data_IF_455091594243
#
_entry.id   IF_455091594243
#
_cell.length_a   1.000
_cell.length_b   1.000
_cell.length_c   1.000
_cell.angle_alpha   90.00
_cell.angle_beta   90.00
_cell.angle_gamma   90.00
#
_symmetry.space_group_name_H-M   'P 1'
#
loop_
_entity.id
_entity.type
_entity.pdbx_description
1 polymer ?
#
# COMPACT_ATOMS: atom_id res chain seq x y z
N UNK A 1 13.11 -9.44 -21.28
CA UNK A 1 11.64 -9.68 -20.44
C UNK A 1 11.08 -8.83 -19.41
N UNK A 2 11.50 -8.15 -18.31
CA UNK A 2 11.16 -8.04 -17.39
C UNK A 2 10.87 -5.99 -18.01
N UNK A 3 11.27 -5.33 -19.06
CA UNK A 3 10.86 -4.65 -19.48
C UNK A 3 9.71 -4.25 -19.71
N UNK A 4 8.92 -5.06 -20.92
CA UNK A 4 8.31 -5.42 -21.28
C UNK A 4 6.82 -5.86 -20.70
N UNK A 5 7.57 -6.60 -19.24
CA UNK A 5 6.03 -6.88 -18.31
C UNK A 5 6.02 -5.64 -17.28
N UNK A 6 7.36 -4.84 -17.17
CA UNK A 6 6.55 -3.48 -16.45
C UNK A 6 5.49 -2.72 -17.44
N UNK A 7 6.01 -2.62 -18.70
CA UNK A 7 5.11 -2.12 -19.21
C UNK A 7 3.73 -2.34 -19.27
N UNK A 8 3.60 -3.68 -19.70
CA UNK A 8 2.24 -4.25 -19.61
C UNK A 8 1.73 -4.11 -17.61
N UNK A 9 2.01 -4.18 -17.06
CA UNK A 9 1.70 -3.97 -15.60
C UNK A 9 0.99 -2.39 -16.00
N UNK A 10 1.83 -1.64 -15.77
CA UNK A 10 1.85 0.01 -16.28
C UNK A 10 0.35 0.35 -17.23
N UNK A 11 0.22 -0.05 -18.26
CA UNK A 11 -0.60 -0.45 -19.33
C UNK A 11 -1.81 -1.08 -18.36
N UNK A 12 -1.94 -2.36 -17.87
CA UNK A 12 -3.00 -3.08 -17.46
C UNK A 12 -3.59 -2.32 -15.88
N UNK A 13 -2.60 -1.56 -15.37
CA UNK A 13 -2.94 -0.42 -14.10
C UNK A 13 -3.61 1.16 -14.32
N UNK A 14 -2.78 1.21 -15.70
CA UNK A 14 -4.32 2.49 -16.07
C UNK A 14 -4.91 1.89 -16.58
N UNK A 15 -5.55 1.30 -17.46
CA UNK A 15 -7.10 0.88 -18.03
C UNK A 15 -7.55 0.23 -17.15
N UNK A 16 -7.01 -1.03 -16.79
CA UNK A 16 -8.19 -1.86 -15.90
C UNK A 16 -8.99 -1.58 -14.63
N UNK A 17 -7.82 -0.90 -13.93
CA UNK A 17 -8.39 -0.34 -12.96
C UNK A 17 -9.91 0.82 -12.88
N UNK A 18 -9.27 1.56 -13.66
CA UNK A 18 -10.38 2.37 -13.93
C UNK A 18 -11.34 2.24 -14.47
N UNK A 19 -11.53 1.25 -15.47
CA UNK A 19 -12.42 0.78 -16.27
C UNK A 19 -13.09 -0.56 -15.21
N UNK A 20 -12.49 -0.75 -14.34
CA UNK A 20 -13.38 -1.95 -13.16
C UNK A 20 -14.13 -0.69 -12.29
N UNK A 21 -13.67 0.31 -12.23
CA UNK A 21 -14.49 1.47 -11.22
C UNK A 21 -15.48 1.70 -11.59
N UNK A 22 -15.13 2.01 -13.09
CA UNK A 22 -16.17 2.56 -13.95
C UNK A 22 -17.33 1.44 -14.01
N UNK A 23 -17.00 0.16 -13.94
CA UNK A 23 -18.54 -0.75 -14.49
C UNK A 23 -18.57 -0.91 -13.34
N UNK A 24 -18.40 -1.35 -11.89
CA UNK A 24 -19.09 -1.47 -10.89
C UNK A 24 -19.86 -0.41 -10.73
N UNK A 25 -19.47 1.50 -10.43
CA UNK A 25 -20.33 2.02 -10.63
C UNK A 25 -21.75 2.51 -11.70
N UNK A 26 -21.82 1.58 -12.35
CA UNK A 26 -22.84 1.44 -13.51
C UNK A 26 -23.47 0.58 -13.55
N UNK A 27 -23.26 -0.77 -13.25
CA UNK A 27 -23.56 -2.11 -12.18
C UNK A 27 -25.04 -1.33 -11.12
N UNK A 28 -24.07 -0.50 -10.33
CA UNK A 28 -25.37 -0.02 -9.50
C UNK A 28 -26.34 0.74 -9.83
N UNK A 29 -26.05 1.75 -10.97
CA UNK A 29 -26.88 2.50 -11.74
C UNK A 29 -27.89 2.39 -12.11
N UNK A 30 -27.78 0.83 -12.56
CA UNK A 30 -28.56 -0.34 -12.90
C UNK A 30 -29.71 -0.95 -11.81
N UNK A 31 -28.75 -1.34 -10.64
CA UNK A 31 -29.79 -1.51 -9.78
C UNK A 31 -30.81 -0.50 -9.28
N UNK A 32 -30.48 0.40 -8.89
CA UNK A 32 -31.07 1.49 -8.17
C UNK A 32 -32.03 2.13 -9.25
N UNK A 33 -32.04 2.22 -10.91
CA UNK A 33 -32.47 2.25 -11.54
C UNK A 33 -34.26 1.08 -11.62
N UNK A 34 -33.56 0.12 -11.49
CA UNK A 34 -34.35 -1.22 -11.36
C UNK A 34 -35.35 -0.79 -10.30
N UNK A 35 -34.82 -0.88 -8.69
CA UNK A 35 -35.32 -0.45 -7.29
C UNK A 35 -36.26 0.83 -7.90
N UNK A 36 -36.05 1.74 -8.06
CA UNK A 36 -36.65 3.15 -8.71
C UNK A 36 -38.00 2.55 -9.08
N UNK A 37 -38.23 2.26 -10.40
CA UNK A 37 -39.00 1.70 -11.58
C UNK A 37 -39.74 0.58 -10.78
N UNK A 38 -39.04 -0.13 -10.06
CA UNK A 38 -40.37 -1.43 -9.11
C UNK A 38 -41.11 -0.41 -7.63
N UNK A 39 -40.29 0.19 -7.23
CA UNK A 39 -40.83 1.47 -6.25
C UNK A 39 -42.11 2.03 -6.78
N UNK A 40 -41.70 3.08 -8.04
CA UNK A 40 -42.59 3.83 -8.50
C UNK A 40 -43.75 3.06 -9.05
N UNK A 41 -43.86 2.32 -9.59
CA UNK A 41 -45.46 1.54 -9.25
C UNK A 41 -45.80 0.79 -7.97
N UNK A 42 -44.80 -0.14 -7.69
CA UNK A 42 -45.12 -0.69 -6.15
C UNK A 42 -45.53 -0.70 -5.01
N UNK A 43 -45.45 1.17 -5.06
CA UNK A 43 -45.65 1.76 -4.12
C UNK A 43 -47.07 2.27 -4.30
N UNK A 44 -47.37 2.71 -5.18
CA UNK A 44 -48.68 3.40 -5.71
C UNK A 44 -49.69 2.53 -5.62
N UNK A 45 -49.58 0.97 -5.89
CA UNK A 45 -49.87 -0.30 -6.13
C UNK A 45 -50.36 -0.69 -4.86
N UNK A 46 -49.28 -0.99 -3.70
CA UNK A 46 -49.55 -1.47 -2.37
C UNK A 46 -50.73 -0.47 -1.66
N UNK A 47 -50.24 0.89 -1.49
CA UNK A 47 -51.57 1.43 -0.84
C UNK A 47 -52.70 1.39 -1.70
N UNK A 48 -52.94 1.34 -2.79
CA UNK A 48 -54.30 1.37 -3.05
C UNK A 48 -55.07 -0.26 -3.17
N UNK A 49 -53.70 -1.05 -2.65
CA UNK A 49 -54.63 -2.64 -2.15
C UNK A 49 -54.91 -2.39 -0.73
N UNK A 50 -54.28 -1.48 0.36
CA UNK A 50 -53.70 -1.43 1.56
C UNK A 50 -55.49 -0.31 1.83
N UNK A 51 -55.76 0.41 0.88
CA UNK A 51 -57.41 1.45 1.05
C UNK A 51 -58.52 0.86 0.52
N UNK A 52 -58.04 -0.70 -0.25
CA UNK A 52 -58.99 -1.15 -0.67
C UNK A 52 -59.76 -2.42 0.30
N UNK A 53 -58.61 -2.56 1.80
CA UNK A 53 -58.56 -3.43 2.49
C UNK A 53 -59.17 -2.79 3.53
N UNK A 54 -59.41 -1.57 4.08
CA UNK A 54 -59.82 -0.48 4.90
C UNK A 54 -61.34 -0.39 4.45
N UNK A 55 -61.53 -0.62 2.82
CA UNK A 55 -62.91 -0.50 2.63
C UNK A 55 -63.22 0.81 2.13
N UNK A 56 -62.13 1.36 1.49
CA UNK A 56 -62.56 2.29 0.46
C UNK A 56 -63.24 1.84 -1.03
N UNK A 57 -64.35 2.84 -1.38
CA UNK A 57 -64.62 2.44 -2.59
C UNK A 57 -63.55 2.47 -4.06
N UNK A 58 -63.55 1.52 -4.84
CA UNK A 58 -62.96 1.58 -6.13
C UNK A 58 -62.94 2.69 -6.85
N UNK A 59 -63.75 3.14 -7.15
CA UNK A 59 -63.42 4.88 -7.54
C UNK A 59 -63.15 5.43 -7.27
N UNK A 60 -63.28 6.27 -5.67
CA UNK A 60 -62.36 7.03 -4.83
C UNK A 60 -60.62 6.06 -4.58
N UNK A 61 -60.37 4.95 -4.36
CA UNK A 61 -59.35 4.29 -4.66
C UNK A 61 -58.79 4.63 -5.57
N UNK A 62 -58.94 4.35 -7.08
CA UNK A 62 -58.55 4.87 -7.92
C UNK A 62 -58.01 6.15 -8.24
N UNK A 63 -59.10 6.83 -7.86
CA UNK A 63 -58.93 8.40 -8.10
C UNK A 63 -57.74 9.17 -7.33
N UNK A 64 -57.56 8.77 -5.90
CA UNK A 64 -56.71 8.92 -4.83
C UNK A 64 -55.54 8.57 -5.39
N UNK A 65 -55.30 7.17 -5.83
CA UNK A 65 -54.03 6.76 -6.30
C UNK A 65 -53.60 6.97 -7.68
N UNK A 66 -54.13 7.37 -8.64
CA UNK A 66 -53.73 7.83 -9.83
C UNK A 66 -53.46 9.33 -10.19
N UNK A 67 -54.22 10.26 -9.19
CA UNK A 67 -54.17 11.50 -9.58
C UNK A 67 -53.09 12.23 -8.35
N UNK A 68 -53.13 11.41 -6.97
CA UNK A 68 -52.14 11.86 -5.95
C UNK A 68 -50.81 11.04 -5.49
N UNK A 69 -51.57 9.90 -4.98
CA UNK A 69 -50.23 8.99 -4.88
C UNK A 69 -49.42 8.63 -6.00
N UNK A 70 -49.87 8.38 -7.37
CA UNK A 70 -48.63 8.10 -8.31
C UNK A 70 -47.67 9.08 -8.47
N UNK A 71 -48.59 10.52 -8.69
CA UNK A 71 -47.37 11.53 -9.44
C UNK A 71 -46.77 11.94 -7.99
N UNK A 72 -46.97 12.03 -6.75
CA UNK A 72 -46.18 12.27 -5.93
C UNK A 72 -45.10 11.88 -5.32
N UNK A 73 -45.39 10.03 -5.37
CA UNK A 73 -44.10 9.11 -5.58
C UNK A 73 -43.64 9.00 -7.05
N UNK A 74 -44.02 9.36 -7.72
CA UNK A 74 -43.12 9.75 -8.83
C UNK A 74 -41.94 10.50 -8.98
N UNK A 75 -42.65 11.68 -8.40
CA UNK A 75 -42.02 12.94 -8.90
C UNK A 75 -40.81 12.70 -7.35
N UNK A 76 -41.15 12.17 -6.30
CA UNK A 76 -39.95 12.06 -5.32
C UNK A 76 -39.15 11.04 -5.51
N UNK A 77 -39.62 9.59 -6.51
CA UNK A 77 -38.66 8.75 -6.47
C UNK A 77 -37.77 9.45 -7.79
N UNK A 78 -38.27 10.25 -8.88
CA UNK A 78 -37.02 10.39 -10.21
C UNK A 78 -36.05 11.81 -9.11
N UNK A 79 -36.99 12.59 -8.74
CA UNK A 79 -35.40 13.45 -7.70
C UNK A 79 -34.80 12.87 -7.23
N UNK A 80 -35.09 11.50 -6.37
CA UNK A 80 -34.11 10.48 -5.66
C UNK A 80 -32.98 9.57 -6.56
N UNK A 81 -33.52 9.66 -7.41
CA UNK A 81 -32.60 8.82 -8.95
C UNK A 81 -31.66 9.64 -9.44
N UNK A 82 -32.59 11.16 -9.82
CA UNK A 82 -31.38 12.50 -10.49
C UNK A 82 -29.99 12.72 -9.16
N UNK A 83 -30.79 12.56 -8.08
CA UNK A 83 -29.37 12.98 -7.19
C UNK A 83 -28.38 12.20 -6.66
N UNK A 84 -29.15 11.08 -6.54
CA UNK A 84 -28.38 9.46 -6.44
C UNK A 84 -27.23 9.70 -8.17
N UNK A 85 -27.81 9.99 -9.60
CA UNK A 85 -27.10 10.27 -10.43
C UNK A 85 -25.79 10.85 -10.45
N UNK A 86 -26.39 11.85 -9.87
CA UNK A 86 -25.26 12.95 -9.87
C UNK A 86 -24.22 12.78 -8.94
N UNK A 87 -24.39 12.13 -7.61
CA UNK A 87 -23.71 11.46 -6.75
C UNK A 87 -22.68 10.33 -7.33
N UNK A 88 -23.43 9.47 -7.68
CA UNK A 88 -23.00 8.42 -8.56
C UNK A 88 -21.58 8.70 -9.59
N UNK A 89 -21.89 10.04 -10.58
CA UNK A 89 -21.55 10.43 -11.31
C UNK A 89 -19.97 11.23 -11.05
N UNK A 90 -20.07 11.82 -9.68
CA UNK A 90 -18.85 12.89 -9.12
C UNK A 90 -18.24 11.58 -8.64
N UNK A 91 -18.61 10.34 -7.75
CA UNK A 91 -17.84 9.63 -6.75
C UNK A 91 -17.02 8.33 -7.95
N UNK A 92 -17.94 8.15 -9.41
CA UNK A 92 -17.24 7.33 -10.37
C UNK A 92 -15.66 8.17 -10.99
N UNK A 93 -16.14 9.34 -10.89
CA UNK A 93 -15.15 10.24 -11.42
C UNK A 93 -13.36 9.84 -10.39
N UNK A 94 -13.96 10.31 -9.08
CA UNK A 94 -13.02 10.01 -8.24
C UNK A 94 -12.15 9.02 -8.17
N UNK A 95 -13.42 8.10 -7.98
CA UNK A 95 -12.58 6.46 -8.32
C UNK A 95 -11.91 6.14 -8.70
N UNK A 96 -12.39 6.39 -10.22
CA UNK A 96 -11.23 6.60 -11.48
C UNK A 96 -10.14 7.35 -11.37
N UNK A 97 -9.91 8.60 -10.82
CA UNK A 97 -8.54 9.08 -11.12
C UNK A 97 -7.67 8.24 -9.41
N UNK A 98 -8.33 8.39 -8.68
CA UNK A 98 -7.87 7.61 -7.75
C UNK A 98 -7.13 6.02 -7.95
N UNK A 99 -7.57 5.33 -9.10
CA UNK A 99 -7.71 3.95 -9.40
C UNK A 99 -6.64 3.95 -10.36
N UNK A 100 -6.54 5.45 -11.32
CA UNK A 100 -5.63 5.58 -11.95
C UNK A 100 -4.44 5.70 -11.30
N UNK A 101 -4.22 6.70 -10.16
CA UNK A 101 -3.22 6.59 -9.58
C UNK A 101 -2.85 6.23 -9.13
N UNK A 102 -3.16 5.04 -8.24
CA UNK A 102 -2.65 3.80 -7.71
C UNK A 102 -2.41 2.56 -8.54
N UNK A 103 -2.97 2.59 -9.67
CA UNK A 103 -2.55 1.82 -10.81
C UNK A 103 -1.52 1.89 -11.59
N UNK A 104 -1.26 3.28 -11.64
CA UNK A 104 0.08 3.37 -12.08
C UNK A 104 1.13 3.27 -10.90
N UNK A 105 1.36 3.83 -10.05
CA UNK A 105 2.47 4.03 -9.04
C UNK A 105 2.79 2.74 -8.60
N UNK A 106 1.77 1.97 -8.56
CA UNK A 106 1.82 0.46 -8.19
C UNK A 106 2.76 0.03 -9.17
N UNK A 107 2.20 -0.71 -10.60
CA UNK A 107 2.45 -1.03 -11.37
C UNK A 107 3.95 -0.43 -12.24
N UNK A 108 4.46 1.06 -12.03
CA UNK A 108 5.49 1.46 -12.09
C UNK A 108 6.31 0.92 -11.15
N UNK A 109 6.58 0.99 -9.53
CA UNK A 109 7.19 0.59 -8.90
C UNK A 109 7.64 -0.93 -8.89
N UNK A 110 6.34 -1.52 -9.02
CA UNK A 110 5.96 -3.22 -8.18
C UNK A 110 5.85 -4.00 -9.75
N UNK A 111 5.72 -3.60 -10.75
CA UNK A 111 5.68 -4.25 -11.89
C UNK A 111 4.17 -5.06 -12.06
N UNK A 112 3.97 -6.62 -12.53
CA UNK A 112 2.88 -7.06 -12.36
C UNK A 112 2.33 -7.71 -10.90
N UNK A 113 3.40 -7.55 -9.73
CA UNK A 113 3.07 -7.65 -8.92
C UNK A 113 2.14 -6.57 -8.25
N UNK A 114 2.31 -5.31 -8.31
CA UNK A 114 2.17 -4.35 -7.89
C UNK A 114 0.79 -4.23 -8.45
N UNK A 115 0.24 -4.63 -9.78
CA UNK A 115 -0.56 -4.38 -10.39
C UNK A 115 -1.76 -5.42 -9.80
N UNK A 116 -1.08 -6.65 -9.82
CA UNK A 116 -2.16 -7.75 -8.78
C UNK A 116 -2.78 -7.57 -7.50
N UNK A 117 -1.65 -6.64 -6.68
CA UNK A 117 -2.05 -6.44 -5.40
C UNK A 117 -2.88 -5.31 -5.63
N UNK A 118 -3.01 -4.20 -6.25
CA UNK A 118 -3.50 -3.64 -6.13
C UNK A 118 -5.00 -3.89 -6.67
N UNK A 119 -4.77 -4.69 -7.78
CA UNK A 119 -6.25 -5.24 -8.36
C UNK A 119 -7.20 -5.62 -6.97
N UNK A 120 -6.31 -6.78 -6.22
CA UNK A 120 -6.46 -7.45 -4.84
C UNK A 120 -7.20 -6.31 -3.59
N UNK A 121 -6.24 -5.23 -3.53
CA UNK A 121 -6.41 -4.64 -2.28
C UNK A 121 -7.41 -3.39 -2.59
N UNK A 122 -7.82 -2.79 -4.08
CA UNK A 122 -8.93 -1.98 -4.33
C UNK A 122 -10.34 -2.74 -3.91
N UNK A 123 -10.70 -2.36 -2.99
CA UNK A 123 -12.23 -2.45 -2.18
C UNK A 123 -12.72 -1.37 -2.99
N UNK A 124 -13.32 -1.55 -3.94
CA UNK A 124 -14.27 -0.89 -5.26
C UNK A 124 -15.61 -0.53 -4.29
N UNK A 125 -15.62 -0.88 -3.13
CA UNK A 125 -16.95 -0.52 -1.80
C UNK A 125 -16.51 -0.04 -0.84
N UNK A 126 -16.60 2.27 -0.85
CA UNK A 126 -16.61 2.28 0.46
C UNK A 126 -17.65 2.08 1.01
N UNK A 127 -17.67 2.01 2.27
CA UNK A 127 -18.97 1.48 3.30
C UNK A 127 -19.77 2.59 3.16
N UNK A 128 -19.12 3.93 2.70
CA UNK A 128 -19.65 5.14 2.36
C UNK A 128 -21.19 5.33 1.56
N UNK A 129 -20.63 4.24 -0.12
CA UNK A 129 -21.19 4.10 -0.66
C UNK A 129 -22.68 3.50 -0.17
N UNK A 130 -22.42 1.74 0.38
CA UNK A 130 -23.14 0.72 0.78
C UNK A 130 -24.01 1.27 2.24
N UNK A 131 -23.35 2.43 2.15
CA UNK A 131 -24.44 3.13 3.83
C UNK A 131 -25.13 4.16 3.14
N UNK A 132 -24.96 5.04 1.90
CA UNK A 132 -25.73 5.68 0.90
C UNK A 132 -26.76 5.45 0.23
N UNK A 133 -26.25 3.64 -0.35
CA UNK A 133 -27.12 3.32 -1.07
C UNK A 133 -28.49 1.86 0.42
N UNK A 134 -28.23 2.46 1.44
CA UNK A 134 -28.80 2.02 2.47
C UNK A 134 -29.80 2.84 2.95
N UNK A 135 -29.19 4.22 3.17
CA UNK A 135 -30.07 5.14 3.51
C UNK A 135 -31.00 5.64 2.14
N UNK A 136 -30.61 5.89 1.04
CA UNK A 136 -31.85 5.66 0.05
C UNK A 136 -32.55 4.42 0.08
N UNK A 137 -32.77 3.34 0.48
CA UNK A 137 -33.32 2.27 -0.07
C UNK A 137 -34.25 1.66 1.38
N UNK A 138 -33.85 2.83 2.13
CA UNK A 138 -34.71 2.93 3.45
C UNK A 138 -34.58 1.59 4.33
N UNK A 139 -33.42 0.95 4.08
CA UNK A 139 -32.73 0.07 4.80
C UNK A 139 -31.87 0.41 6.41
N UNK A 140 -31.87 1.61 6.25
CA UNK A 140 -31.28 2.28 7.50
C UNK A 140 -31.43 1.87 8.90
N UNK A 141 -31.11 1.09 9.13
CA UNK A 141 -31.48 0.94 11.24
C UNK A 141 -31.23 2.40 11.76
N UNK A 142 -32.31 3.04 12.21
CA UNK A 142 -32.37 4.32 12.87
C UNK A 142 -31.24 4.87 14.06
N UNK A 143 -30.96 3.88 14.70
CA UNK A 143 -29.63 4.17 15.05
C UNK A 143 -28.14 4.18 14.62
N UNK A 144 -28.02 4.20 13.15
CA UNK A 144 -26.80 4.40 12.18
C UNK A 144 -26.97 5.93 11.24
N UNK A 145 -28.12 6.55 11.78
CA UNK A 145 -28.15 8.02 11.26
C UNK A 145 -27.17 9.11 12.07
N UNK A 146 -27.03 8.87 12.89
CA UNK A 146 -26.19 9.57 13.70
C UNK A 146 -24.32 10.20 13.41
N UNK A 147 -23.84 9.23 12.14
CA UNK A 147 -22.34 8.96 11.65
C UNK A 147 -22.46 10.34 11.18
N UNK A 148 -23.31 11.08 10.45
CA UNK A 148 -23.13 11.84 9.28
C UNK A 148 -22.82 13.75 10.00
N UNK A 149 -22.98 13.69 11.03
CA UNK A 149 -22.44 14.66 11.84
C UNK A 149 -21.13 14.73 11.82
N UNK A 150 -20.65 13.05 11.86
CA UNK A 150 -19.17 13.63 12.52
C UNK A 150 -18.12 13.86 11.50
N UNK A 151 -18.58 13.85 10.34
CA UNK A 151 -17.53 14.04 8.88
C UNK A 151 -17.84 15.50 9.19
N UNK A 152 -18.89 16.05 9.10
CA UNK A 152 -18.86 18.02 9.55
C UNK A 152 -18.21 18.47 11.07
N UNK A 153 -17.88 17.46 11.69
CA UNK A 153 -17.04 18.01 12.90
C UNK A 153 -15.70 17.67 12.42
N UNK A 154 -15.21 17.28 11.38
CA UNK A 154 -13.82 17.26 11.07
C UNK A 154 -13.44 18.39 10.77
N UNK A 155 -14.06 19.29 10.00
CA UNK A 155 -13.66 20.70 9.24
C UNK A 155 -13.67 21.88 9.92
N UNK A 156 -15.07 21.65 11.50
CA UNK A 156 -15.72 22.62 12.27
C UNK A 156 -15.02 22.28 14.00
N UNK A 157 -13.80 21.36 13.90
CA UNK A 157 -13.27 20.83 15.02
C UNK A 157 -12.29 20.94 15.58
N UNK A 158 -11.30 20.93 14.31
CA UNK A 158 -9.90 21.61 14.10
C UNK A 158 -9.59 23.02 15.11
N UNK A 159 -10.79 23.44 15.88
CA UNK A 159 -10.02 24.68 16.50
C UNK A 159 -9.79 24.15 18.24
N UNK A 160 -10.32 23.25 18.33
CA UNK A 160 -10.05 23.19 20.43
C UNK A 160 -10.71 21.52 20.72
N UNK A 161 -9.55 21.15 20.66
CA UNK A 161 -9.70 19.62 21.41
C UNK A 161 -8.53 20.07 22.96
N UNK A 162 -9.39 20.23 24.14
CA UNK A 162 -8.63 19.69 25.60
C UNK A 162 -8.55 18.23 25.37
N UNK A 163 -7.30 17.66 25.57
CA UNK A 163 -7.32 16.33 25.83
C UNK A 163 -6.94 15.39 26.92
N UNK A 164 -8.90 15.29 27.27
CA UNK A 164 -8.95 14.48 28.28
C UNK A 164 -8.61 13.16 28.32
N UNK A 165 -7.52 12.99 29.06
CA UNK A 165 -6.70 11.85 29.90
C UNK A 165 -8.15 10.48 30.10
N UNK A 166 -8.62 9.93 29.43
CA UNK A 166 -9.32 8.86 29.99
C UNK A 166 -7.94 7.93 30.04
N UNK A 167 -7.96 6.28 30.76
CA UNK A 167 -7.56 5.27 30.76
C UNK A 167 -7.85 4.42 30.12
N UNK A 168 -7.66 3.75 29.06
CA UNK A 168 -8.07 3.11 27.81
C UNK A 168 -7.16 1.88 28.18
N UNK A 169 -7.96 0.54 28.30
CA UNK A 169 -7.87 -1.17 28.08
C UNK A 169 -8.41 -1.46 26.87
N UNK A 170 -6.97 -1.63 25.55
CA UNK A 170 -7.54 -1.85 24.48
C UNK A 170 -6.95 -3.50 24.15
N UNK A 171 -7.89 -4.33 24.36
CA UNK A 171 -7.42 -6.30 24.91
C UNK A 171 -6.93 -6.83 23.82
N UNK A 172 -6.48 -6.86 22.89
CA UNK A 172 -5.87 -7.29 21.87
C UNK A 172 -4.63 -6.63 21.24
N UNK A 173 -4.23 -5.60 21.77
CA UNK A 173 -2.72 -5.11 20.66
C UNK A 173 -1.77 -5.08 22.15
N UNK A 174 -1.03 -6.32 21.83
CA UNK A 174 -0.52 -6.56 22.99
C UNK A 174 0.97 -5.33 22.86
N UNK A 175 1.03 -4.37 23.80
CA UNK A 175 2.55 -3.88 23.73
C UNK A 175 3.27 -4.64 24.20
N UNK A 176 4.35 -4.58 23.73
CA UNK A 176 5.60 -5.78 24.00
C UNK A 176 6.57 -4.37 24.18
N UNK A 177 7.64 -4.87 25.70
CA UNK A 177 8.31 -4.45 25.60
C UNK A 177 9.74 -4.85 24.70
N UNK A 178 10.80 -3.62 24.58
CA UNK A 178 11.48 -3.11 23.81
C UNK A 178 12.54 -4.30 23.79
N UNK A 179 12.78 -5.27 22.86
CA UNK A 179 13.49 -6.48 23.21
C UNK A 179 15.11 -5.61 22.30
N UNK A 180 15.83 -6.50 23.67
CA UNK A 180 17.71 -5.97 22.93
C UNK A 180 17.92 -5.46 21.45
N UNK A 181 19.16 -4.73 21.81
CA UNK A 181 19.49 -4.11 20.51
C UNK A 181 20.13 -5.13 19.44
N UNK A 182 19.41 -5.47 18.55
CA UNK A 182 19.66 -6.25 17.27
C UNK A 182 21.31 -5.88 16.77
N UNK A 183 21.88 -7.36 16.11
CA UNK A 183 22.88 -6.57 15.88
C UNK A 183 22.68 -6.17 14.18
N UNK A 184 23.19 -4.91 14.32
CA UNK A 184 22.79 -4.49 12.83
C UNK A 184 24.23 -4.35 11.89
N UNK A 185 23.96 -4.28 10.47
CA UNK A 185 24.72 -4.32 9.45
C UNK A 185 25.54 -3.08 9.92
N UNK A 186 26.87 -3.21 9.68
CA UNK A 186 27.81 -2.08 9.93
C UNK A 186 28.19 -1.48 8.48
N UNK A 187 28.34 -0.29 8.34
CA UNK A 187 28.71 0.51 7.16
C UNK A 187 29.44 -0.73 6.16
N UNK A 188 30.29 -0.75 6.73
CA UNK A 188 31.45 -1.76 6.27
C UNK A 188 30.72 -2.98 5.60
N UNK A 189 29.61 -3.71 5.89
CA UNK A 189 28.70 -4.98 5.60
C UNK A 189 28.08 -4.54 4.76
N UNK A 190 27.02 -3.12 4.69
CA UNK A 190 26.41 -2.51 4.20
C UNK A 190 27.33 -2.21 2.30
N UNK A 191 28.77 -1.54 2.45
CA UNK A 191 29.44 -1.61 1.05
C UNK A 191 30.05 -2.36 0.72
N UNK A 192 30.10 -3.77 1.30
CA UNK A 192 30.58 -5.19 0.55
C UNK A 192 29.39 -5.62 -0.26
N UNK A 193 27.81 -5.48 0.22
CA UNK A 193 26.91 -5.75 -0.09
C UNK A 193 26.39 -5.53 -1.24
N UNK A 194 26.22 -3.91 -1.53
CA UNK A 194 26.06 -3.03 -2.13
C UNK A 194 27.37 -3.20 -3.20
N UNK A 195 28.29 -3.44 -3.27
CA UNK A 195 29.23 -3.89 -4.22
C UNK A 195 29.36 -5.15 -4.69
N UNK A 196 28.40 -6.12 -3.89
CA UNK A 196 28.30 -7.91 -4.70
C UNK A 196 27.19 -7.71 -4.92
N UNK A 197 26.04 -7.06 -4.75
CA UNK A 197 24.64 -6.44 -5.90
C UNK A 197 25.38 -6.02 -7.06
N UNK A 198 26.16 -4.82 -6.94
CA UNK A 198 26.84 -3.81 -8.35
C UNK A 198 27.39 -5.09 -9.73
N UNK A 199 28.32 -5.90 -8.89
CA UNK A 199 28.69 -6.83 -9.63
C UNK A 199 27.89 -7.79 -10.05
N UNK A 200 27.27 -8.34 -9.41
CA UNK A 200 26.76 -9.87 -9.56
C UNK A 200 24.86 -9.18 -10.31
N UNK A 201 24.77 -7.96 -10.61
CA UNK A 201 23.62 -7.32 -11.64
C UNK A 201 24.35 -7.30 -12.76
N UNK A 202 25.89 -6.51 -13.47
CA UNK A 202 26.52 -6.06 -14.25
C UNK A 202 26.50 -7.93 -15.27
N UNK A 203 26.82 -9.15 -14.34
CA UNK A 203 26.59 -10.63 -15.27
C UNK A 203 25.59 -11.19 -15.09
N UNK A 204 24.74 -10.19 -14.62
CA UNK A 204 23.28 -11.02 -14.94
C UNK A 204 22.69 -11.77 -15.55
N UNK A 205 23.30 -11.75 -16.67
CA UNK A 205 22.59 -12.81 -18.49
C UNK A 205 23.37 -14.13 -18.09
N UNK A 206 24.86 -13.95 -17.53
CA UNK A 206 25.69 -15.12 -17.33
C UNK A 206 25.39 -16.04 -16.28
N UNK A 207 24.32 -15.59 -15.39
CA UNK A 207 23.77 -16.01 -13.99
C UNK A 207 22.79 -17.50 -14.17
N UNK A 208 22.95 -18.60 -13.42
CA UNK A 208 22.03 -19.40 -13.36
C UNK A 208 20.27 -19.27 -12.96
N UNK A 209 19.67 -19.33 -13.03
CA UNK A 209 18.07 -19.37 -12.94
C UNK A 209 17.80 -18.86 -11.08
N UNK A 210 18.43 -20.21 -10.66
CA UNK A 210 18.43 -19.36 -8.77
C UNK A 210 19.21 -18.82 -8.69
N UNK A 211 20.67 -18.43 -9.50
CA UNK A 211 21.37 -16.89 -8.95
C UNK A 211 20.81 -16.07 -9.22
N UNK A 212 19.99 -15.64 -10.32
CA UNK A 212 18.78 -14.76 -9.68
C UNK A 212 18.16 -14.37 -9.17
N UNK A 213 17.10 -14.95 -9.04
CA UNK A 213 16.35 -15.14 -8.13
C UNK A 213 16.80 -14.92 -6.80
N UNK A 214 18.04 -15.80 -5.96
CA UNK A 214 18.89 -14.99 -4.84
C UNK A 214 18.96 -13.87 -4.98
N UNK A 215 19.48 -12.90 -6.10
CA UNK A 215 20.20 -11.84 -6.11
C UNK A 215 19.12 -10.65 -5.84
N UNK A 216 18.09 -11.06 -6.84
CA UNK A 216 16.26 -10.59 -7.07
C UNK A 216 15.85 -10.05 -5.50
N UNK A 217 15.83 -11.42 -4.55
CA UNK A 217 15.40 -11.08 -3.84
C UNK A 217 16.51 -10.47 -2.15
N UNK A 218 17.89 -10.80 -2.83
CA UNK A 218 18.73 -10.03 -1.77
C UNK A 218 18.34 -7.89 -2.40
N UNK A 219 18.53 -7.91 -3.19
CA UNK A 219 18.05 -6.48 -3.83
C UNK A 219 16.84 -5.82 -3.06
N UNK A 220 15.94 -7.07 -2.68
CA UNK A 220 14.74 -6.36 -2.01
C UNK A 220 15.22 -6.54 -0.85
N UNK A 221 15.13 -6.94 0.17
CA UNK A 221 15.66 -7.31 1.31
C UNK A 221 16.50 -5.90 1.57
N UNK A 222 18.01 -5.77 1.07
CA UNK A 222 18.84 -4.35 0.86
C UNK A 222 17.87 -3.56 0.93
N UNK A 223 16.87 -2.95 -0.47
CA UNK A 223 16.28 -1.80 0.22
C UNK A 223 14.89 -1.67 0.82
N UNK A 224 14.68 -3.06 1.48
CA UNK A 224 13.63 -2.80 2.52
C UNK A 224 14.15 -2.38 4.07
N UNK A 225 16.04 -3.03 4.33
CA UNK A 225 16.38 -2.95 5.06
C UNK A 225 16.77 -1.33 5.24
N UNK A 226 17.63 -1.11 4.13
CA UNK A 226 18.02 0.35 3.89
C UNK A 226 17.29 1.58 4.36
N UNK A 227 15.78 1.25 3.76
CA UNK A 227 14.70 2.20 3.86
C UNK A 227 14.05 2.31 5.74
N UNK A 228 13.87 0.87 5.80
CA UNK A 228 13.31 1.15 7.06
C UNK A 228 14.93 1.21 8.34
N UNK A 229 16.25 1.38 8.24
CA UNK A 229 16.95 1.99 8.72
C UNK A 229 17.01 3.33 8.55
N UNK A 230 17.02 3.93 7.75
CA UNK A 230 17.17 5.65 7.61
C UNK A 230 15.95 5.89 8.16
N UNK A 231 14.81 5.63 7.63
CA UNK A 231 13.60 6.02 8.88
C UNK A 231 13.52 5.83 10.72
N UNK A 232 13.60 4.84 10.75
CA UNK A 232 14.71 4.49 12.54
C UNK A 232 15.54 5.67 12.80
N UNK A 233 16.09 6.14 12.38
CA UNK A 233 17.35 6.77 12.44
C UNK A 233 17.08 8.27 12.49
N UNK A 234 16.42 8.79 11.32
CA UNK A 234 15.30 10.07 11.19
C UNK A 234 15.03 10.16 12.75
N UNK A 235 13.80 9.00 12.92
CA UNK A 235 13.56 9.07 14.41
C UNK A 235 14.30 9.45 15.31
N UNK A 236 15.14 8.61 15.53
CA UNK A 236 16.06 8.64 16.56
C UNK A 236 17.06 9.71 16.38
N UNK A 237 17.14 10.95 15.37
CA UNK A 237 17.65 11.89 15.63
C UNK A 237 16.71 12.86 16.08
N UNK A 238 15.15 13.20 15.58
CA UNK A 238 14.38 13.65 15.75
C UNK A 238 14.13 14.17 17.69
N UNK A 239 14.13 11.85 18.12
CA UNK A 239 14.38 12.20 19.50
C UNK A 239 15.45 13.30 20.45
N UNK A 240 16.40 12.50 19.74
CA UNK A 240 17.87 12.95 20.51
C UNK A 240 17.80 14.29 20.15
N UNK A 241 17.36 15.34 19.38
CA UNK A 241 17.14 16.64 19.25
C UNK A 241 16.25 17.22 19.37
N UNK A 242 14.99 16.68 20.29
CA UNK A 242 14.15 16.85 20.86
C UNK A 242 12.97 17.84 19.73
N UNK A 243 13.38 17.96 18.48
CA UNK A 243 12.54 18.26 17.46
C UNK A 243 11.59 17.45 16.82
N UNK A 244 10.31 16.93 17.84
CA UNK A 244 9.76 15.70 16.98
C UNK A 244 8.60 16.31 15.95
N UNK A 245 8.61 17.66 16.32
CA UNK A 245 7.94 17.96 14.87
C UNK A 245 8.66 17.45 13.53
N UNK A 246 9.76 17.20 13.43
CA UNK A 246 10.63 16.57 12.15
C UNK A 246 9.58 14.95 11.70
N UNK A 247 9.50 14.10 12.79
CA UNK A 247 9.05 12.55 13.03
C UNK A 247 7.42 12.70 12.10
N UNK A 248 7.28 12.65 10.70
CA UNK A 248 5.88 12.26 10.02
C UNK A 248 5.10 11.22 10.52
N UNK A 249 3.66 11.39 10.72
CA UNK A 249 2.76 10.01 11.13
C UNK A 249 2.89 9.38 10.01
N UNK A 250 3.47 8.06 9.40
CA UNK A 250 2.99 7.63 8.04
C UNK A 250 1.51 7.09 8.18
N UNK A 251 0.78 7.30 9.01
CA UNK A 251 -0.72 6.69 9.18
C UNK A 251 -1.87 7.75 9.07
N UNK A 252 -1.90 9.34 9.20
CA UNK A 252 -2.01 9.89 9.39
C UNK A 252 -1.37 11.57 9.32
N UNK A 253 -1.57 11.72 8.03
CA UNK A 253 -0.72 12.65 7.92
C UNK A 253 -0.75 13.79 8.50
N UNK A 254 -0.10 14.88 8.14
CA UNK A 254 -0.10 16.14 8.82
C UNK A 254 -0.56 16.32 10.69
N UNK A 255 -0.44 15.33 10.92
CA UNK A 255 -0.45 14.70 12.85
C UNK A 255 0.96 15.34 13.14
N UNK A 256 0.55 15.78 14.38
CA UNK A 256 2.53 15.82 14.86
C UNK A 256 2.66 14.79 16.37
N UNK A 257 3.30 14.06 15.87
CA UNK A 257 3.80 13.40 16.55
C UNK A 257 4.76 13.26 18.02
N UNK A 258 3.80 12.87 18.94
CA UNK A 258 4.08 12.72 20.78
C UNK A 258 4.74 11.52 21.04
N UNK A 259 4.41 10.79 21.12
CA UNK A 259 4.92 9.26 21.31
C UNK A 259 5.02 8.92 20.38
N UNK A 260 6.64 8.42 19.04
CA UNK A 260 6.11 7.77 18.07
C UNK A 260 6.45 6.36 18.40
N UNK A 261 5.55 5.13 17.67
CA UNK A 261 5.49 3.95 17.80
C UNK A 261 5.39 3.60 16.62
N UNK A 262 6.50 2.12 16.50
CA UNK A 262 6.51 1.46 15.16
C UNK A 262 5.51 0.81 15.28
N UNK A 263 4.54 0.60 14.18
CA UNK A 263 3.10 -0.45 13.94
C UNK A 263 3.66 -1.30 13.17
N UNK A 264 3.93 -2.22 13.54
CA UNK A 264 4.12 -4.14 12.79
C UNK A 264 3.63 -4.45 12.32
N UNK A 265 3.76 -5.71 11.48
CA UNK A 265 2.60 -6.37 10.59
C UNK A 265 3.37 -7.99 10.99
N UNK A 266 2.98 -8.71 11.51
CA UNK A 266 3.65 -10.55 11.74
C UNK A 266 3.08 -10.99 11.37
N UNK A 267 3.60 -12.40 10.81
CA UNK A 267 2.82 -13.66 10.50
C UNK A 267 3.64 -15.05 11.07
N UNK A 268 2.84 -15.80 11.04
CA UNK A 268 3.10 -17.24 11.78
C UNK A 268 3.39 -18.10 11.34
N UNK A 269 4.89 -18.66 11.35
CA UNK A 269 5.30 -19.89 10.43
C UNK A 269 6.08 -20.56 11.47
N UNK A 270 4.66 -22.09 11.78
CA UNK A 270 5.07 -22.96 12.72
C UNK A 270 4.27 -22.20 14.13
N UNK A 271 5.71 -22.65 14.66
CA UNK A 271 5.66 -21.78 16.33
C UNK A 271 5.91 -20.20 16.45
N UNK A 272 7.19 -19.85 15.40
CA UNK A 272 7.23 -18.89 15.21
C UNK A 272 6.41 -17.56 14.67
N UNK A 273 6.63 -16.28 15.07
CA UNK A 273 6.56 -15.09 14.77
C UNK A 273 6.94 -14.11 13.78
N UNK A 274 7.36 -14.08 12.76
CA UNK A 274 7.82 -13.21 11.89
C UNK A 274 7.51 -12.02 11.11
N UNK A 275 8.13 -11.02 10.77
CA UNK A 275 7.75 -9.61 10.39
C UNK A 275 7.47 -9.87 9.12
N UNK A 276 6.11 -9.14 8.43
CA UNK A 276 5.49 -9.19 7.36
C UNK A 276 6.62 -7.90 6.57
N UNK A 277 7.33 -8.07 5.32
CA UNK A 277 8.03 -6.86 5.00
C UNK A 277 8.03 -6.14 4.14
N UNK A 278 8.25 -5.01 4.84
CA UNK A 278 7.76 -3.22 4.17
C UNK A 278 6.37 -3.38 4.68
N UNK A 279 5.70 -3.92 6.16
CA UNK A 279 4.44 -3.03 6.73
C UNK A 279 4.80 -2.78 7.75
N UNK A 280 5.38 -1.83 8.24
CA UNK A 280 6.05 -1.11 9.12
C UNK A 280 5.75 0.46 9.12
N UNK A 281 5.10 0.47 9.88
CA UNK A 281 4.99 2.14 9.53
C UNK A 281 4.90 3.02 11.27
N UNK A 282 5.82 4.06 11.51
CA UNK A 282 5.57 5.06 12.24
C UNK A 282 4.76 6.24 12.42
N UNK A 283 3.61 6.08 13.70
CA UNK A 283 2.87 6.88 14.09
C UNK A 283 3.20 7.47 15.47
N UNK A 284 1.63 8.45 15.72
CA UNK A 284 1.90 8.36 16.61
C UNK A 284 1.13 7.70 17.80
N UNK A 285 1.15 7.50 19.14
CA UNK A 285 0.44 6.64 20.22
C UNK A 285 -1.11 6.97 20.33
N UNK A 286 -1.05 8.01 20.56
CA UNK A 286 -2.81 8.83 20.95
C UNK A 286 -3.34 8.49 19.74
N UNK A 287 -3.01 9.08 18.52
CA UNK A 287 -2.99 9.23 17.65
C UNK A 287 -3.81 7.50 16.21
N UNK A 288 -2.79 7.18 17.03
CA UNK A 288 -3.43 5.34 16.58
C UNK A 288 -4.46 4.95 17.66
N UNK A 289 -4.19 4.70 18.92
CA UNK A 289 -5.22 4.55 20.06
C UNK A 289 -6.73 5.12 19.76
N UNK A 290 -6.92 6.48 19.47
CA UNK A 290 -7.38 7.12 18.88
C UNK A 290 -8.31 6.79 17.31
N UNK A 291 -7.64 6.42 16.41
CA UNK A 291 -8.15 5.63 15.38
C UNK A 291 -8.30 4.42 15.31
N UNK A 292 -8.27 3.50 16.13
CA UNK A 292 -7.98 2.02 16.88
C UNK A 292 -9.97 2.53 17.18
N UNK A 293 -10.50 3.82 18.25
CA UNK A 293 -12.00 3.61 17.87
C UNK A 293 -12.49 3.67 17.25
N UNK A 294 -12.64 4.18 16.68
CA UNK A 294 -13.12 5.31 15.75
C UNK A 294 -13.65 4.37 14.30
N UNK A 295 -12.09 3.70 14.19
CA UNK A 295 -11.71 3.13 12.77
C UNK A 295 -11.16 1.76 13.00
N UNK A 296 -12.01 0.54 13.00
CA UNK A 296 -10.70 -1.02 12.87
C UNK A 296 -9.80 -1.26 11.81
N UNK A 297 -10.39 -0.49 10.70
CA UNK A 297 -9.05 -0.72 9.59
C UNK A 297 -8.21 0.64 9.52
N UNK A 298 -7.38 0.06 9.06
CA UNK A 298 -5.59 0.61 8.92
C UNK A 298 -6.03 1.67 7.76
N UNK A 299 -5.14 2.71 7.80
CA UNK A 299 -5.69 3.59 6.41
C UNK A 299 -5.54 3.77 5.40
N UNK A 300 -3.75 3.57 5.17
CA UNK A 300 -3.29 3.13 3.80
C UNK A 300 -3.48 1.74 3.25
N UNK A 301 -4.13 0.84 3.93
CA UNK A 301 -3.81 -0.88 3.61
C UNK A 301 -5.66 -1.33 3.86
N UNK A 302 -6.50 -0.55 3.97
CA UNK A 302 -7.89 -0.70 4.38
C UNK A 302 -7.83 -2.37 5.36
N UNK A 303 -6.91 -2.40 6.11
CA UNK A 303 -6.81 -4.39 6.63
C UNK A 303 -6.97 -3.55 7.73
N UNK A 304 -7.89 -4.95 8.66
CA UNK A 304 -8.06 -4.56 9.61
C UNK A 304 -7.16 -4.60 11.16
N UNK A 305 -6.92 -4.31 11.60
CA UNK A 305 -6.20 -4.50 13.02
C UNK A 305 -6.28 -5.53 13.88
N UNK A 306 -7.57 -5.73 14.56
CA UNK A 306 -7.79 -7.04 15.35
C UNK A 306 -7.82 -8.42 14.42
N UNK A 307 -8.03 -8.65 12.77
CA UNK A 307 -7.81 -9.68 12.49
C UNK A 307 -7.48 -9.41 10.82
N UNK A 308 -6.25 -8.82 11.18
CA UNK A 308 -5.41 -8.79 9.50
C UNK A 308 -5.37 -9.82 8.67
N UNK A 309 -5.39 -9.46 7.43
CA UNK A 309 -5.28 -10.40 6.08
C UNK A 309 -4.41 -11.36 6.60
N UNK A 310 -4.27 -12.49 5.75
CA UNK A 310 -3.70 -13.71 5.88
C UNK A 310 -2.12 -13.13 4.98
N UNK A 311 -0.95 -13.20 5.17
CA UNK A 311 0.31 -13.18 3.99
C UNK A 311 0.36 -14.50 3.76
N UNK A 312 0.58 -14.87 2.46
CA UNK A 312 0.83 -16.14 2.06
C UNK A 312 0.00 -16.96 2.92
N UNK A 313 -1.12 -16.77 2.53
CA UNK A 313 -2.17 -17.85 3.51
C UNK A 313 -1.87 -18.46 4.66
N UNK A 314 -0.81 -17.76 5.39
CA UNK A 314 -0.54 -17.53 7.11
C UNK A 314 -0.88 -16.88 8.03
N UNK A 315 -1.56 -17.16 8.98
CA UNK A 315 -2.09 -16.13 10.12
C UNK A 315 -1.05 -14.97 10.07
N UNK A 316 -2.01 -13.82 10.44
CA UNK A 316 -1.15 -12.31 10.74
C UNK A 316 -1.32 -11.74 11.97
N UNK A 317 -0.80 -10.47 12.40
CA UNK A 317 -1.36 -9.96 13.90
C UNK A 317 -0.75 -8.57 13.41
N UNK A 318 -1.06 -7.58 14.14
CA UNK A 318 -0.33 -6.43 14.19
C UNK A 318 0.23 -6.44 15.74
N UNK A 319 1.29 -5.93 15.71
CA UNK A 319 1.61 -5.30 17.13
C UNK A 319 2.10 -3.81 16.89
N UNK A 320 2.89 -3.23 18.34
CA UNK A 320 3.75 -2.06 17.84
C UNK A 320 4.85 -1.47 19.28
N UNK A 321 5.36 -0.99 18.91
CA UNK A 321 6.88 -0.66 19.73
C UNK A 321 7.01 0.69 20.41
N UNK A 322 6.80 1.01 21.38
CA UNK A 322 7.47 2.51 21.68
C UNK A 322 8.63 2.62 21.33
N UNK A 323 8.81 3.75 20.86
CA UNK A 323 10.21 4.42 20.02
C UNK A 323 10.67 5.56 21.48
N UNK A 324 11.74 5.23 21.85
CA UNK A 324 12.42 6.01 22.61
C UNK A 324 13.77 6.41 22.11
N UNK A 325 14.26 7.24 22.85
CA UNK A 325 16.00 7.43 22.69
C UNK A 325 16.74 6.89 22.83
N UNK A 326 16.45 5.34 23.55
CA UNK A 326 17.37 4.29 23.99
C UNK A 326 17.14 2.84 23.39
N UNK A 327 15.88 2.95 22.67
CA UNK A 327 14.68 2.08 21.70
C UNK A 327 14.73 2.47 20.63
N UNK A 328 15.51 2.61 19.71
CA UNK A 328 14.92 3.11 17.99
C UNK A 328 15.02 1.56 17.52
N UNK A 329 15.06 0.63 17.65
CA UNK A 329 15.57 -0.56 16.37
C UNK A 329 14.17 -1.39 16.32
N UNK A 330 13.92 -2.53 15.38
CA UNK A 330 12.63 -3.17 15.20
C UNK A 330 13.90 -4.72 14.67
N UNK A 331 12.95 -5.31 15.26
CA UNK A 331 13.13 -6.92 15.10
C UNK A 331 13.13 -7.14 13.58
N UNK A 332 12.71 -6.47 12.20
CA UNK A 332 12.32 -6.31 10.96
C UNK A 332 13.59 -6.46 10.95
N UNK A 333 14.56 -5.50 11.18
CA UNK A 333 15.93 -5.32 10.82
C UNK A 333 16.29 -6.35 11.26
N UNK A 334 16.66 -6.70 12.56
CA UNK A 334 17.70 -8.32 12.72
C UNK A 334 17.20 -9.23 12.14
N UNK A 335 15.68 -9.61 11.81
CA UNK A 335 14.68 -10.72 10.76
C UNK A 335 15.93 -10.21 9.81
N UNK A 336 15.93 -9.44 8.75
CA UNK A 336 16.74 -8.87 7.29
C UNK A 336 18.03 -9.09 7.21
N UNK A 337 18.73 -8.73 8.60
CA UNK A 337 20.46 -8.93 8.86
C UNK A 337 20.52 -10.39 8.45
N UNK A 338 19.74 -11.61 9.27
CA UNK A 338 19.93 -12.95 8.87
C UNK A 338 19.78 -13.29 7.79
N UNK A 339 18.41 -12.92 7.15
CA UNK A 339 18.30 -13.14 6.11
C UNK A 339 19.18 -12.58 5.04
N UNK A 340 19.57 -11.37 5.00
CA UNK A 340 20.76 -10.78 3.94
C UNK A 340 22.08 -11.44 4.29
N UNK A 341 22.50 -12.13 5.16
CA UNK A 341 23.46 -12.68 5.66
C UNK A 341 24.30 -14.25 4.83
N UNK A 342 22.72 -14.72 5.14
CA UNK A 342 22.45 -15.80 4.27
C UNK A 342 22.90 -15.83 2.75
N UNK A 343 22.03 -15.02 2.50
CA UNK A 343 21.53 -14.38 0.98
C UNK A 343 23.03 -13.97 0.51
N UNK A 344 23.89 -13.40 1.18
CA UNK A 344 25.67 -12.95 0.77
C UNK A 344 26.06 -13.98 0.72
N UNK A 345 26.24 -14.67 1.91
CA UNK A 345 27.36 -15.94 2.12
C UNK A 345 26.83 -16.77 1.01
N UNK A 346 25.81 -17.02 0.20
CA UNK A 346 25.16 -17.88 -0.92
C UNK A 346 25.93 -17.48 -2.43
N UNK A 347 26.10 -15.84 -2.16
CA UNK A 347 26.24 -15.42 -3.69
C UNK A 347 27.66 -14.93 -4.03
N UNK A 348 28.46 -14.92 -2.58
CA UNK A 348 29.47 -14.76 -2.24
C UNK A 348 30.84 -15.44 -3.53
N UNK A 349 30.53 -17.09 -3.25
CA UNK A 349 31.11 -18.75 -3.88
C UNK A 349 30.93 -17.60 -5.92
N UNK A 350 29.33 -17.09 -6.71
CA UNK A 350 29.37 -17.15 -7.44
C UNK A 350 29.87 -16.00 -7.82
N UNK A 351 30.49 -15.31 -7.33
CA UNK A 351 31.09 -13.93 -7.75
C UNK A 351 32.52 -14.13 -8.16
N UNK A 352 33.05 -15.09 -7.08
CA UNK A 352 34.47 -15.73 -7.09
C UNK A 352 34.63 -16.89 -8.19
N UNK A 353 33.55 -17.74 -8.57
CA UNK A 353 33.63 -18.56 -10.12
C UNK A 353 33.72 -17.43 -11.52
N UNK A 354 32.67 -16.30 -11.35
CA UNK A 354 32.76 -15.56 -12.60
C UNK A 354 34.04 -14.62 -12.44
N UNK A 355 34.28 -14.45 -11.05
CA UNK A 355 36.01 -14.07 -11.30
C UNK A 355 37.10 -14.60 -11.99
N UNK A 356 36.56 -16.27 -11.54
CA UNK A 356 37.65 -17.38 -12.05
C UNK A 356 37.89 -17.45 -13.71
N UNK A 357 36.50 -17.57 -14.38
CA UNK A 357 36.50 -17.65 -15.09
C UNK A 357 36.19 -16.52 -16.35
N UNK A 358 36.24 -15.28 -15.90
CA UNK A 358 36.72 -13.75 -16.41
C UNK A 358 38.64 -13.63 -16.77
N UNK A 359 38.99 -14.22 -15.66
CA UNK A 359 40.89 -14.05 -15.65
C UNK A 359 41.48 -15.40 -16.11
N UNK A 360 40.81 -16.21 -16.61
CA UNK A 360 40.76 -17.58 -17.28
C UNK A 360 40.62 -17.37 -18.95
N UNK A 361 39.77 -16.17 -19.40
CA UNK A 361 39.25 -16.44 -20.91
C UNK A 361 40.50 -14.54 -21.19
N UNK A 362 41.08 -13.98 -20.42
CA UNK A 362 41.78 -12.72 -20.64
C UNK A 362 43.39 -13.67 -20.51
N UNK A 363 43.91 -14.67 -20.22
CA UNK A 363 44.81 -15.51 -19.87
C UNK A 363 45.05 -15.88 -21.18
N UNK A 364 44.11 -16.71 -22.43
CA UNK A 364 44.01 -16.85 -23.85
C UNK A 364 44.36 -15.51 -24.42
N UNK A 365 45.36 -15.45 -24.74
CA UNK A 365 45.90 -14.50 -26.05
C UNK A 365 46.09 -16.05 -26.70
N UNK A 366 44.85 -15.85 -28.20
CA UNK A 366 45.87 -16.78 -28.89
C UNK A 366 46.83 -16.22 -30.08
N UNK A 367 48.36 -16.54 -29.28
CA UNK A 367 49.77 -16.49 -29.73
C UNK A 367 49.32 -17.38 -30.93
N UNK A 368 48.91 -18.06 -31.57
CA UNK A 368 49.04 -19.05 -32.87
C UNK A 368 48.29 -17.89 -34.49
N UNK A 369 47.97 -16.96 -34.65
CA UNK A 369 47.49 -16.76 -35.59
C UNK A 369 47.84 -14.96 -35.61
N UNK A 370 48.92 -15.03 -36.41
CA UNK A 370 49.93 -13.96 -36.69
C UNK A 370 49.10 -12.24 -36.38
N UNK A 371 50.16 -11.43 -36.13
CA UNK A 371 49.77 -9.86 -35.19
C UNK A 371 48.93 -9.30 -36.37
N UNK A 372 47.09 -9.30 -35.85
CA UNK A 372 46.32 -8.44 -36.52
C UNK A 372 46.72 -6.70 -35.93
N UNK A 373 47.51 -6.16 -37.16
CA UNK A 373 47.36 -4.76 -36.61
C UNK A 373 46.31 -3.86 -36.88
N UNK A 374 46.04 -3.16 -35.43
CA UNK A 374 45.39 -2.20 -35.31
C UNK A 374 45.34 -1.06 -34.42
N UNK A 375 45.99 -0.21 -35.03
CA UNK A 375 46.56 1.12 -35.02
C UNK A 375 45.83 1.34 -33.52
N UNK A 376 46.44 1.47 -32.14
CA UNK A 376 45.68 2.56 -31.23
C UNK A 376 47.54 3.83 -31.42
N UNK A 377 47.51 4.64 -31.81
CA UNK A 377 48.11 5.81 -31.86
C UNK A 377 48.18 6.76 -31.09
N UNK A 378 47.53 6.70 -29.59
CA UNK A 378 47.30 6.92 -28.40
C UNK A 378 48.42 6.78 -27.20
N UNK A 379 49.16 5.66 -27.45
CA UNK A 379 49.87 4.86 -25.94
C UNK A 379 51.11 5.07 -26.43
N UNK A 380 51.48 5.70 -27.39
CA UNK A 380 53.18 6.12 -27.99
C UNK A 380 53.56 7.47 -27.75
N UNK A 381 52.91 8.16 -27.31
CA UNK A 381 53.00 9.92 -27.17
C UNK A 381 53.83 9.95 -25.81
N UNK A 382 53.21 8.98 -25.14
CA UNK A 382 53.30 9.54 -23.33
C UNK A 382 54.60 8.64 -22.96
N UNK A 383 55.57 7.55 -23.74
CA UNK A 383 56.63 6.83 -23.19
C UNK A 383 57.87 7.11 -24.20
N UNK A 384 57.81 8.49 -24.79
CA UNK A 384 58.58 9.06 -25.58
C UNK A 384 58.78 10.42 -24.60
N UNK A 385 58.56 11.03 -24.38
CA UNK A 385 58.83 12.26 -23.98
C UNK A 385 59.13 11.99 -22.35
N UNK A 386 58.71 10.92 -21.48
CA UNK A 386 60.05 10.42 -20.18
C UNK A 386 61.17 9.75 -20.86
N UNK A 387 61.38 9.65 -22.06
CA UNK A 387 62.97 9.19 -21.80
C UNK A 387 64.12 10.15 -22.34
N UNK A 388 63.82 11.15 -22.92
CA UNK A 388 64.66 12.28 -23.27
C UNK A 388 65.13 13.29 -22.12
N UNK A 389 64.13 13.09 -20.74
CA UNK A 389 64.92 14.07 -19.92
C UNK A 389 65.69 13.25 -18.93
N UNK A 390 66.11 12.13 -19.21
CA UNK A 390 67.58 11.01 -18.21
C UNK A 390 68.72 11.25 -19.08
N UNK A 391 69.20 11.83 -20.28
CA UNK A 391 70.44 11.86 -20.81
C UNK A 391 70.72 13.28 -21.20
N UNK A 392 70.83 14.24 -20.94
CA UNK A 392 72.01 15.17 -21.11
C UNK A 392 72.70 16.05 -19.84
#
# INVERSE_FOLDING_TARGET
MYVLERFLAIFLGIVVLPLRAFAYHAFYAIIALLVGVFASVGLPLSFALTLNHEGISKAINLFLTLFFVFPITAVIITGALALLAVFLLCSTVVHMAEALGFGFINSLLYGMDGFWNTLRTQQIFSQDLWNSIKVFVGLANTNQLNSNAEEQRIIAGLQNFEIVHEDFEIPDLQNKEPQEPSILLDETELKKIEELIIHLTRFKECLAQQTKEQLTLLKILYTQYTDLFSKLEEVHLALMSNEKSQIMDELIAYNKVRIPILLVKQYKKGECWYHVPAASYITDRDSFLHLLKKNSKHPLNRDLFKKPRYYKQMETRYLWYELTENYCSSRELSDAVGEIRVLRDALLPQLNEIHRMNFSIDAFSPAFFGPVTKNDAYSQALQLEQKDELRL
#
